data_IF_084510082289
#
_entry.id   IF_084510082289
#
_cell.length_a   1.000
_cell.length_b   1.000
_cell.length_c   1.000
_cell.angle_alpha   90.00
_cell.angle_beta   90.00
_cell.angle_gamma   90.00
#
_symmetry.space_group_name_H-M   'P 1'
#
loop_
_entity.id
_entity.type
_entity.pdbx_description
1 polymer ?
#
# COMPACT_ATOMS: atom_id res chain seq x y z
N UNK A 1 27.12 -4.70 4.85
CA UNK A 1 26.31 -3.67 5.13
C UNK A 1 24.91 -3.58 3.97
N UNK A 2 25.04 -3.87 2.63
CA UNK A 2 24.00 -3.95 1.68
C UNK A 2 23.50 -4.99 1.61
N UNK A 3 23.67 -5.82 1.84
CA UNK A 3 22.90 -7.32 2.39
C UNK A 3 21.86 -7.18 3.34
N UNK A 4 22.04 -6.08 4.38
CA UNK A 4 20.82 -5.73 5.24
C UNK A 4 19.95 -4.89 4.70
N UNK A 5 20.55 -3.46 3.92
CA UNK A 5 19.75 -2.51 2.91
C UNK A 5 18.68 -3.30 2.09
N UNK A 6 19.26 -4.27 1.36
CA UNK A 6 18.67 -5.04 0.43
C UNK A 6 17.14 -6.00 1.41
N UNK A 7 17.84 -6.48 2.22
CA UNK A 7 16.47 -7.35 2.88
C UNK A 7 15.48 -6.49 3.35
N UNK A 8 16.03 -5.14 3.97
CA UNK A 8 15.27 -4.16 4.93
C UNK A 8 13.76 -3.20 3.16
N UNK A 9 14.41 -3.22 2.11
CA UNK A 9 13.81 -2.59 0.79
C UNK A 9 13.03 -3.99 0.45
N UNK A 10 13.07 -4.98 0.59
CA UNK A 10 12.38 -6.44 0.28
C UNK A 10 11.47 -5.90 0.91
N UNK A 11 11.45 -6.30 3.16
CA UNK A 11 10.83 -6.77 3.73
C UNK A 11 9.59 -5.10 3.39
N UNK A 12 9.97 -3.94 3.77
CA UNK A 12 8.97 -2.71 3.00
C UNK A 12 8.15 -3.01 1.98
N UNK A 13 8.55 -3.68 1.00
CA UNK A 13 7.89 -4.11 -0.26
C UNK A 13 6.54 -4.95 0.14
N UNK A 14 7.85 -6.36 1.00
CA UNK A 14 6.23 -7.13 1.53
C UNK A 14 5.09 -6.48 1.71
N UNK A 15 5.53 -5.60 2.60
CA UNK A 15 4.65 -4.85 3.67
C UNK A 15 3.76 -3.78 3.26
N UNK A 16 4.14 -3.26 2.58
CA UNK A 16 3.49 -2.35 1.20
C UNK A 16 2.25 -3.05 0.62
N UNK A 17 2.89 -4.31 0.03
CA UNK A 17 1.75 -5.15 -0.99
C UNK A 17 1.09 -6.10 -0.05
N UNK A 18 1.11 -6.20 1.45
CA UNK A 18 0.10 -6.69 2.46
C UNK A 18 -0.48 -5.97 2.89
N UNK A 19 -0.53 -4.89 3.15
CA UNK A 19 -1.66 -3.31 3.07
C UNK A 19 -2.53 -3.42 2.48
N UNK A 20 -2.76 -4.08 1.38
CA UNK A 20 -3.29 -4.35 0.53
C UNK A 20 -4.80 -5.26 0.93
N UNK A 21 -4.54 -5.87 1.63
CA UNK A 21 -5.64 -6.85 2.64
C UNK A 21 -6.05 -5.69 3.48
N UNK A 22 -5.78 -4.33 3.79
CA UNK A 22 -6.82 -3.73 4.48
C UNK A 22 -7.47 -2.50 3.85
N UNK A 23 -8.60 -3.14 3.59
CA UNK A 23 -9.78 -2.37 2.38
C UNK A 23 -10.61 -1.39 3.34
N UNK A 24 -10.91 -0.34 2.77
CA UNK A 24 -11.91 0.55 3.41
C UNK A 24 -12.23 1.53 2.01
N UNK A 25 -13.30 1.75 2.63
CA UNK A 25 -14.66 2.50 1.59
C UNK A 25 -13.69 4.06 1.32
N UNK A 26 -13.93 4.79 0.43
CA UNK A 26 -13.66 6.21 0.40
C UNK A 26 -14.86 6.46 -0.63
N UNK A 27 -15.23 8.06 -0.72
CA UNK A 27 -15.72 8.33 -1.81
C UNK A 27 -14.88 9.13 -3.26
N UNK A 28 -14.93 8.72 -4.04
CA UNK A 28 -14.41 8.72 -5.58
C UNK A 28 -15.60 10.17 -6.45
N UNK A 29 -14.98 11.25 -6.57
CA UNK A 29 -15.46 11.63 -7.95
C UNK A 29 -15.81 11.33 -8.85
N UNK A 30 -17.00 10.61 -9.93
CA UNK A 30 -16.96 10.14 -11.08
C UNK A 30 -17.79 10.85 -12.26
N UNK A 31 -17.35 10.84 -13.23
CA UNK A 31 -17.98 11.51 -14.42
C UNK A 31 -19.56 10.91 -14.82
N UNK A 32 -20.60 11.25 -13.79
CA UNK A 32 -21.71 11.12 -14.71
C UNK A 32 -22.36 11.20 -15.73
N UNK A 33 -23.32 10.93 -16.39
CA UNK A 33 -24.23 11.44 -17.32
C UNK A 33 -24.68 13.02 -17.24
N UNK A 34 -23.43 14.03 -17.23
CA UNK A 34 -24.11 15.51 -16.83
C UNK A 34 -23.61 15.90 -15.76
N UNK A 35 -23.07 15.14 -14.86
CA UNK A 35 -22.78 15.27 -13.36
C UNK A 35 -21.45 15.19 -12.98
N UNK A 36 -21.10 15.08 -11.84
CA UNK A 36 -20.35 14.93 -10.80
C UNK A 36 -21.05 13.99 -10.21
N UNK A 37 -20.62 13.08 -9.96
CA UNK A 37 -21.38 11.60 -8.66
C UNK A 37 -20.37 11.71 -7.81
N UNK A 38 -20.58 11.01 -6.70
CA UNK A 38 -19.72 10.77 -5.03
C UNK A 38 -20.24 9.37 -5.59
N UNK A 39 -19.21 8.64 -5.40
CA UNK A 39 -19.60 6.96 -5.50
C UNK A 39 -18.25 6.55 -4.38
N UNK A 40 -19.36 6.09 -3.38
CA UNK A 40 -18.41 4.93 -2.48
C UNK A 40 -17.87 3.67 -2.92
N UNK A 41 -16.25 3.56 -2.86
CA UNK A 41 -15.59 2.62 -3.60
C UNK A 41 -14.47 1.89 -3.10
N UNK A 42 -14.74 0.75 -2.94
CA UNK A 42 -13.52 0.04 -2.05
C UNK A 42 -11.73 0.64 -2.42
N UNK A 43 -11.36 0.60 -1.63
CA UNK A 43 -9.72 0.97 -1.68
C UNK A 43 -8.92 0.12 -0.64
N UNK A 44 -7.39 -0.42 -1.19
CA UNK A 44 -6.21 -1.06 -0.72
C UNK A 44 -5.35 -0.05 -0.48
N UNK A 45 -5.16 -0.22 0.89
CA UNK A 45 -3.39 -0.28 1.23
C UNK A 45 -3.46 0.56 2.46
N UNK A 46 -2.52 0.80 2.94
CA UNK A 46 -2.50 1.22 4.50
C UNK A 46 -0.85 1.94 5.20
N UNK A 47 -0.57 2.93 5.09
CA UNK A 47 -1.77 4.02 5.47
C UNK A 47 -2.24 4.61 4.68
N UNK A 48 -1.98 4.75 3.15
CA UNK A 48 -2.04 5.72 2.23
C UNK A 48 -2.68 4.18 1.15
N UNK A 49 -4.05 4.76 1.21
CA UNK A 49 -4.80 3.85 -0.35
C UNK A 49 -4.06 3.87 -1.92
N UNK A 50 -3.96 2.92 -2.13
CA UNK A 50 -3.14 3.12 -3.30
C UNK A 50 -3.59 2.02 -4.90
N UNK A 51 -4.47 1.56 -3.94
CA UNK A 51 -5.31 0.76 -4.89
C UNK A 51 -6.74 0.95 -5.10
N UNK A 52 -7.24 1.48 -6.09
CA UNK A 52 -8.82 1.87 -5.77
C UNK A 52 -9.81 0.82 -6.82
N UNK A 53 -10.98 1.03 -6.62
CA UNK A 53 -11.91 -0.19 -7.27
C UNK A 53 -11.77 0.88 -8.83
N UNK A 54 -12.02 0.25 -9.94
CA UNK A 54 -11.82 0.80 -11.19
C UNK A 54 -13.17 0.97 -11.59
N UNK A 55 -13.24 1.42 -12.48
CA UNK A 55 -14.75 1.73 -13.53
C UNK A 55 -15.31 0.54 -14.55
N UNK A 56 -14.20 -0.16 -14.42
CA UNK A 56 -14.23 -1.33 -15.39
C UNK A 56 -13.96 -2.67 -14.44
N UNK A 57 -13.50 -2.79 -13.52
CA UNK A 57 -13.79 -3.85 -11.89
C UNK A 57 -15.24 -4.05 -11.78
N UNK A 58 -15.38 -5.27 -11.44
CA UNK A 58 -16.62 -5.78 -11.07
C UNK A 58 -16.93 -5.03 -9.18
N UNK A 59 -17.83 -4.20 -9.40
CA UNK A 59 -18.36 -2.77 -8.50
C UNK A 59 -18.02 -3.11 -6.84
N UNK A 60 -16.94 -2.42 -6.44
CA UNK A 60 -17.54 -3.39 -4.92
C UNK A 60 -15.98 -4.48 -5.09
N UNK A 61 -15.19 -4.66 -5.65
CA UNK A 61 -14.29 -5.66 -5.71
C UNK A 61 -12.65 -4.72 -5.91
N UNK A 62 -11.54 -5.07 -5.79
CA UNK A 62 -10.60 -4.57 -5.89
C UNK A 62 -9.66 -6.19 -6.48
N UNK A 63 -8.77 -6.43 -7.40
CA UNK A 63 -8.06 -7.50 -7.47
C UNK A 63 -7.11 -6.98 -7.11
N UNK A 64 -6.41 -7.60 -6.03
CA UNK A 64 -5.33 -7.75 -5.18
C UNK A 64 -4.55 -8.76 -5.38
N UNK A 65 -4.60 -9.91 -6.47
CA UNK A 65 -4.24 -10.63 -7.30
C UNK A 65 -2.52 -10.24 -8.29
N UNK A 66 -1.59 -10.20 -7.96
CA UNK A 66 -0.49 -9.76 -8.96
C UNK A 66 -0.75 -9.37 -10.37
N UNK A 67 -1.79 -10.38 -10.36
CA UNK A 67 -2.01 -10.01 -12.50
C UNK A 67 -2.86 -9.22 -12.66
N UNK A 68 -4.48 -8.63 -11.99
CA UNK A 68 -5.65 -7.66 -11.60
C UNK A 68 -4.07 -6.05 -12.09
N UNK A 69 -3.29 -6.14 -11.15
CA UNK A 69 -2.49 -5.35 -11.02
C UNK A 69 -1.95 -4.85 -12.16
N UNK A 70 -1.54 -5.69 -12.88
CA UNK A 70 -0.85 -5.50 -13.99
C UNK A 70 -1.48 -5.21 -15.28
N UNK A 71 -2.90 -5.86 -15.66
CA UNK A 71 -3.85 -6.03 -16.16
C UNK A 71 -4.75 -4.70 -16.41
N UNK A 72 -4.40 -3.94 -15.17
CA UNK A 72 -4.91 -2.09 -15.06
C UNK A 72 -6.13 -2.23 -14.85
N UNK A 73 -7.16 -3.43 -14.19
CA UNK A 73 -9.07 -3.25 -13.75
C UNK A 73 -8.94 -2.44 -13.04
N UNK A 74 -8.40 -1.98 -11.89
CA UNK A 74 -8.37 -1.23 -10.97
C UNK A 74 -7.37 0.39 -10.82
N UNK A 75 -7.76 1.09 -10.20
CA UNK A 75 -6.92 2.77 -10.43
C UNK A 75 -5.53 2.65 -9.43
N UNK A 76 -4.66 2.44 -10.32
CA UNK A 76 -3.30 2.69 -9.49
C UNK A 76 -2.95 3.91 -8.94
N UNK A 77 -3.03 4.54 -7.86
CA UNK A 77 -2.33 5.74 -7.09
C UNK A 77 -0.51 5.74 -7.06
N UNK A 78 0.03 5.77 -7.95
CA UNK A 78 1.46 5.57 -7.70
C UNK A 78 2.13 6.38 -6.62
N UNK A 79 1.60 7.95 -6.56
CA UNK A 79 2.15 8.62 -5.87
C UNK A 79 2.14 8.01 -3.95
N UNK A 80 1.04 7.61 -3.57
CA UNK A 80 0.31 7.22 -2.27
C UNK A 80 0.79 5.06 -2.31
N UNK A 81 1.22 4.72 -3.59
CA UNK A 81 2.27 3.79 -3.22
C UNK A 81 3.41 4.03 -2.58
N UNK A 82 4.44 5.22 -3.73
CA UNK A 82 5.02 5.05 -3.00
C UNK A 82 5.59 5.84 -1.43
N UNK A 83 4.45 6.44 -1.23
CA UNK A 83 4.13 6.86 0.69
C UNK A 83 4.08 5.85 1.47
N UNK A 84 3.13 4.91 1.01
CA UNK A 84 3.07 3.84 1.48
C UNK A 84 4.41 2.87 1.69
N UNK A 85 4.98 2.84 0.28
CA UNK A 85 6.30 2.13 0.89
C UNK A 85 7.50 2.74 1.79
N UNK A 86 7.92 4.46 1.39
CA UNK A 86 8.44 4.86 2.34
C UNK A 86 8.26 4.52 3.75
N UNK A 87 6.36 5.13 4.27
CA UNK A 87 6.43 4.90 5.27
C UNK A 87 6.59 3.36 6.22
N UNK A 88 6.25 2.15 5.41
CA UNK A 88 7.36 0.62 5.92
C UNK A 88 8.12 0.43 6.00
N UNK A 89 9.10 1.21 4.83
CA UNK A 89 10.46 1.43 5.22
C UNK A 89 10.87 2.00 6.59
N UNK A 90 10.50 3.23 6.98
CA UNK A 90 11.00 3.91 7.78
C UNK A 90 10.37 3.04 9.06
N UNK A 91 9.16 2.80 9.32
CA UNK A 91 8.93 1.33 10.35
C UNK A 91 10.40 0.54 10.86
N UNK A 92 10.39 0.20 9.51
CA UNK A 92 11.18 -0.92 9.65
C UNK A 92 13.09 -0.50 10.19
N UNK A 93 13.21 0.84 9.58
CA UNK A 93 14.33 1.52 10.04
C UNK A 93 14.32 1.61 11.54
N UNK A 94 13.56 2.58 11.94
CA UNK A 94 13.43 3.03 13.18
C UNK A 94 13.24 1.39 13.96
N UNK A 95 12.27 0.39 14.13
CA UNK A 95 12.60 -1.21 14.40
C UNK A 95 13.85 -1.54 14.39
N UNK A 96 14.83 -1.59 13.62
CA UNK A 96 16.28 -2.08 13.37
C UNK A 96 17.08 -0.92 14.18
N UNK A 97 17.23 0.07 14.19
CA UNK A 97 17.69 1.12 15.08
C UNK A 97 17.17 0.72 16.89
N UNK A 98 16.34 0.41 16.93
CA UNK A 98 16.03 0.27 18.14
C UNK A 98 16.57 -0.66 18.97
N UNK A 99 16.44 -2.10 17.80
CA UNK A 99 17.36 -3.32 17.95
C UNK A 99 18.56 -3.34 18.18
N UNK A 100 19.44 -2.38 17.03
CA UNK A 100 20.50 -2.24 17.43
C UNK A 100 21.15 -1.32 18.94
N UNK A 101 20.07 -0.80 19.35
CA UNK A 101 21.00 -0.18 20.41
C UNK A 101 20.76 -0.61 22.04
N UNK A 102 19.09 -1.32 22.12
CA UNK A 102 18.73 -2.49 23.44
C UNK A 102 19.31 -3.57 23.14
N UNK A 103 19.16 -4.08 21.60
CA UNK A 103 19.66 -5.84 21.86
C UNK A 103 20.93 -6.26 22.28
N UNK A 104 21.42 -4.90 22.04
CA UNK A 104 23.24 -5.34 23.00
C UNK A 104 23.26 -5.22 24.06
N UNK A 105 21.86 -4.81 24.86
CA UNK A 105 22.19 -4.38 25.81
C UNK A 105 21.98 -5.90 26.69
N UNK A 106 21.25 -6.94 26.14
CA UNK A 106 21.35 -8.35 26.71
C UNK A 106 22.34 -9.44 26.39
N UNK A 107 23.54 -8.94 25.83
CA UNK A 107 24.34 -10.01 25.69
C UNK A 107 25.87 -9.34 26.09
N UNK A 108 25.85 -8.88 27.19
CA UNK A 108 26.86 -8.18 27.79
C UNK A 108 26.41 -8.56 29.25
#
# INVERSE_FOLDING_TARGET
>A
MIKKIIYLNMLALVATYSSLFYQTTIDVERLAVDTIEKDEVIAGGAPFQFLIDGEISPVGSIGIDPLSLVIGLDEFHYLYFILDYIFWLLILLSLYFIYLKYGHLKRT
#
